data_IF_373170607651
#
_entry.id   IF_373170607651
#
_cell.length_a   1.000
_cell.length_b   1.000
_cell.length_c   1.000
_cell.angle_alpha   90.00
_cell.angle_beta   90.00
_cell.angle_gamma   90.00
#
_symmetry.space_group_name_H-M   'P 1'
#
loop_
_entity.id
_entity.type
_entity.pdbx_description
1 polymer ?
#
# COMPACT_ATOMS: atom_id res chain seq x y z
N UNK A 1 -40.95 -17.72 -14.87
CA UNK A 1 -41.74 -19.52 -13.84
C UNK A 1 -41.33 -20.57 -15.24
N UNK A 2 -40.06 -21.25 -14.90
CA UNK A 2 -40.30 -22.38 -13.95
C UNK A 2 -38.63 -22.96 -13.80
N UNK A 3 -37.84 -21.80 -12.69
CA UNK A 3 -36.46 -22.44 -12.39
C UNK A 3 -36.24 -22.65 -11.09
N UNK A 4 -37.01 -21.29 -10.70
CA UNK A 4 -36.75 -21.12 -9.07
C UNK A 4 -37.31 -22.44 -7.97
N UNK A 5 -38.13 -22.60 -8.74
CA UNK A 5 -39.45 -23.77 -7.43
C UNK A 5 -38.19 -25.21 -6.69
N UNK A 6 -37.48 -26.05 -7.92
CA UNK A 6 -36.75 -26.91 -7.78
C UNK A 6 -35.86 -26.77 -6.55
N UNK A 7 -35.07 -26.12 -6.23
CA UNK A 7 -33.49 -25.59 -5.18
C UNK A 7 -34.60 -25.95 -4.03
N UNK A 8 -35.95 -24.98 -4.33
CA UNK A 8 -36.50 -24.91 -2.53
C UNK A 8 -36.77 -26.27 -1.93
N UNK A 9 -37.43 -26.89 -2.94
CA UNK A 9 -37.98 -28.11 -1.94
C UNK A 9 -36.92 -29.43 -2.06
N UNK A 10 -35.15 -28.95 -2.65
CA UNK A 10 -34.48 -30.42 -2.24
C UNK A 10 -33.88 -30.22 -0.88
N UNK A 11 -33.49 -28.60 -0.73
CA UNK A 11 -33.12 -27.91 0.79
C UNK A 11 -34.17 -28.53 2.14
N UNK A 12 -35.40 -28.50 1.61
CA UNK A 12 -36.54 -29.09 2.78
C UNK A 12 -36.65 -30.48 2.90
N UNK A 13 -36.13 -31.49 2.19
CA UNK A 13 -35.90 -32.53 2.41
C UNK A 13 -35.14 -33.31 3.63
N UNK A 14 -34.17 -32.23 4.11
CA UNK A 14 -32.20 -32.53 4.39
C UNK A 14 -32.51 -32.44 6.33
N UNK A 15 -33.44 -31.29 6.59
CA UNK A 15 -33.34 -30.81 7.57
C UNK A 15 -34.58 -31.26 8.82
N UNK A 16 -35.41 -32.34 8.11
CA UNK A 16 -36.29 -33.04 8.79
C UNK A 16 -36.62 -34.52 8.41
N UNK A 17 -35.56 -35.17 8.76
CA UNK A 17 -35.72 -36.60 9.19
C UNK A 17 -34.57 -36.99 9.81
N UNK A 18 -34.31 -36.99 11.26
CA UNK A 18 -33.79 -37.51 12.18
C UNK A 18 -34.34 -37.35 13.63
N UNK A 19 -34.93 -38.19 13.86
CA UNK A 19 -35.70 -38.68 15.06
C UNK A 19 -36.68 -39.79 14.93
N UNK A 20 -35.49 -40.59 15.23
CA UNK A 20 -35.93 -42.22 15.64
C UNK A 20 -35.30 -43.40 15.90
N UNK A 21 -35.08 -44.02 16.76
CA UNK A 21 -34.06 -44.94 17.38
C UNK A 21 -33.92 -45.99 16.83
N UNK A 22 -33.00 -46.29 17.39
CA UNK A 22 -32.10 -48.20 17.57
C UNK A 22 -31.87 -48.75 16.72
N UNK A 23 -31.05 -49.56 16.66
CA UNK A 23 -30.17 -50.68 16.51
C UNK A 23 -28.36 -50.95 15.79
N UNK A 24 -27.63 -51.73 16.62
CA UNK A 24 -26.23 -51.64 16.72
C UNK A 24 -25.47 -52.57 15.55
N UNK A 25 -24.51 -52.81 15.12
CA UNK A 25 -23.07 -52.27 14.55
C UNK A 25 -23.16 -53.33 13.59
N UNK A 26 -22.70 -52.79 11.79
CA UNK A 26 -21.52 -53.74 11.66
C UNK A 26 -22.16 -53.31 9.78
N UNK A 27 -20.90 -52.87 9.22
CA UNK A 27 -21.01 -53.01 7.59
C UNK A 27 -21.72 -51.79 7.08
N UNK A 28 -21.07 -50.40 6.50
CA UNK A 28 -21.26 -49.94 5.29
C UNK A 28 -20.19 -48.83 4.88
N UNK A 29 -19.35 -49.26 4.08
CA UNK A 29 -18.74 -48.53 2.95
C UNK A 29 -17.89 -47.16 2.96
N UNK A 30 -16.80 -46.85 3.16
CA UNK A 30 -15.63 -45.81 3.15
C UNK A 30 -16.42 -45.79 1.08
N UNK A 31 -16.94 -44.95 0.98
CA UNK A 31 -16.53 -43.86 -0.25
C UNK A 31 -17.26 -42.64 -0.36
N UNK A 32 -16.78 -41.42 -0.54
CA UNK A 32 -16.99 -40.00 -0.49
C UNK A 32 -16.12 -38.96 0.48
N UNK A 33 -15.57 -38.06 -0.45
CA UNK A 33 -14.61 -37.27 0.56
C UNK A 33 -12.79 -37.53 0.44
N UNK A 34 -12.52 -37.22 -0.66
CA UNK A 34 -11.02 -37.32 -0.34
C UNK A 34 -9.96 -36.04 -0.24
N UNK A 35 -10.68 -35.15 0.08
CA UNK A 35 -10.51 -33.65 0.44
C UNK A 35 -10.44 -33.85 2.30
N UNK A 36 -11.08 -34.01 2.82
CA UNK A 36 -11.24 -33.94 4.19
C UNK A 36 -9.92 -34.65 5.12
N UNK A 37 -9.98 -35.74 4.65
CA UNK A 37 -9.22 -36.74 5.37
C UNK A 37 -7.60 -36.37 4.58
N UNK A 38 -6.95 -36.17 3.98
CA UNK A 38 -5.95 -35.38 3.91
C UNK A 38 -5.73 -34.03 5.21
N UNK A 39 -6.55 -33.59 5.46
CA UNK A 39 -6.02 -32.46 6.64
C UNK A 39 -6.15 -32.97 8.11
N UNK A 40 -7.17 -34.10 7.82
CA UNK A 40 -7.30 -34.75 9.71
C UNK A 40 -5.93 -35.48 9.80
N UNK A 41 -5.44 -36.28 8.88
CA UNK A 41 -4.15 -37.11 9.02
C UNK A 41 -3.27 -36.62 9.60
N UNK A 42 -2.97 -35.13 9.29
CA UNK A 42 -2.25 -34.15 9.97
C UNK A 42 -2.48 -33.74 11.44
N UNK A 43 -3.26 -34.11 11.70
CA UNK A 43 -3.69 -33.14 13.29
C UNK A 43 -3.67 -34.45 14.18
N UNK A 44 -3.60 -36.05 13.84
CA UNK A 44 -3.89 -36.62 14.65
C UNK A 44 -2.74 -37.37 15.38
N UNK A 45 -1.33 -36.72 14.59
CA UNK A 45 -0.25 -37.42 15.43
C UNK A 45 0.79 -36.95 16.52
N UNK A 46 -0.11 -35.68 16.94
CA UNK A 46 0.38 -35.07 18.06
C UNK A 46 -0.26 -34.74 19.80
N UNK A 47 -0.93 -35.96 20.14
CA UNK A 47 -0.92 -36.09 21.43
C UNK A 47 -0.76 -37.78 21.76
N UNK A 48 -0.42 -38.00 22.71
CA UNK A 48 0.18 -38.86 23.69
C UNK A 48 1.71 -39.59 23.33
N UNK A 49 2.44 -39.15 23.90
CA UNK A 49 3.48 -40.22 24.97
C UNK A 49 4.67 -39.04 25.77
N UNK A 50 4.61 -38.98 26.84
CA UNK A 50 5.61 -38.95 27.88
C UNK A 50 6.63 -37.98 28.05
N UNK A 51 6.90 -37.41 29.06
CA UNK A 51 6.74 -38.10 30.62
C UNK A 51 7.02 -37.34 31.58
N UNK A 52 6.58 -37.68 32.84
CA UNK A 52 7.66 -37.71 34.41
C UNK A 52 8.56 -38.97 34.55
N UNK A 53 9.73 -39.10 34.42
CA UNK A 53 10.59 -39.43 35.57
C UNK A 53 11.80 -39.84 35.31
N UNK A 54 12.46 -39.40 36.35
CA UNK A 54 13.81 -39.72 36.60
C UNK A 54 14.20 -41.17 37.38
N UNK A 55 15.50 -41.75 36.76
CA UNK A 55 16.45 -42.42 37.58
C UNK A 55 17.37 -43.16 36.66
N UNK A 56 18.49 -42.99 37.49
CA UNK A 56 19.71 -44.49 37.75
C UNK A 56 20.58 -44.68 36.47
N UNK A 57 22.01 -44.57 36.68
CA UNK A 57 22.40 -45.97 36.71
C UNK A 57 23.03 -46.85 35.35
N UNK A 58 23.62 -46.00 34.49
CA UNK A 58 25.47 -46.91 34.26
C UNK A 58 24.61 -48.89 34.15
N UNK A 59 25.48 -49.16 31.97
CA UNK A 59 26.84 -50.09 32.24
C UNK A 59 26.97 -50.55 31.37
N UNK A 60 28.30 -51.01 30.38
CA UNK A 60 28.71 -52.00 29.85
C UNK A 60 28.75 -51.09 28.12
N UNK A 61 29.42 -50.70 27.46
CA UNK A 61 31.09 -51.44 27.07
C UNK A 61 31.35 -52.89 27.08
N UNK A 62 31.80 -53.43 25.81
CA UNK A 62 32.51 -54.47 25.16
C UNK A 62 31.16 -55.08 25.01
N UNK A 63 31.55 -55.62 23.60
CA UNK A 63 32.41 -56.19 23.13
C UNK A 63 32.54 -56.13 20.87
N UNK A 64 33.44 -55.69 20.57
CA UNK A 64 34.38 -56.10 19.67
C UNK A 64 35.14 -57.24 19.56
N UNK A 65 34.34 -57.94 18.42
CA UNK A 65 35.16 -59.14 18.30
C UNK A 65 34.36 -60.21 16.91
N UNK A 66 34.24 -60.33 15.88
CA UNK A 66 34.38 -61.32 15.21
C UNK A 66 33.88 -61.08 13.83
N UNK A 67 34.99 -61.68 13.04
CA UNK A 67 34.67 -62.35 11.63
C UNK A 67 34.44 -61.16 10.31
N UNK A 68 35.87 -60.96 9.28
CA UNK A 68 35.93 -61.10 8.19
C UNK A 68 35.29 -62.08 7.39
N UNK A 69 34.50 -61.95 6.86
CA UNK A 69 34.84 -62.58 5.47
C UNK A 69 33.76 -62.15 4.48
N UNK A 70 34.00 -62.13 3.29
CA UNK A 70 33.31 -61.97 2.12
C UNK A 70 33.29 -60.29 1.47
N UNK A 71 33.12 -60.25 0.22
CA UNK A 71 33.06 -58.80 -0.75
C UNK A 71 31.61 -57.85 -0.86
N UNK A 72 31.42 -57.16 -0.88
CA UNK A 72 30.14 -56.46 -1.64
C UNK A 72 28.55 -56.48 -1.28
N UNK A 73 28.43 -55.66 -0.64
CA UNK A 73 27.34 -54.56 -0.44
C UNK A 73 27.26 -53.12 0.38
N UNK A 74 27.25 -51.76 -0.37
CA UNK A 74 27.16 -51.11 0.70
C UNK A 74 25.90 -50.77 1.37
N UNK A 75 26.38 -50.96 3.06
CA UNK A 75 25.66 -50.60 4.08
C UNK A 75 24.36 -49.40 3.61
N UNK A 76 23.22 -49.78 3.70
CA UNK A 76 22.45 -48.64 3.82
C UNK A 76 22.21 -48.09 5.40
N UNK A 77 22.94 -47.29 5.81
CA UNK A 77 22.79 -46.44 6.63
C UNK A 77 21.76 -45.72 6.49
N UNK A 78 20.40 -46.03 7.28
CA UNK A 78 19.13 -45.55 7.83
C UNK A 78 19.50 -44.02 8.85
N UNK A 79 20.44 -43.22 7.43
CA UNK A 79 20.06 -41.70 8.12
C UNK A 79 19.13 -41.50 8.38
N UNK A 80 18.67 -41.17 9.92
CA UNK A 80 17.07 -40.02 10.57
C UNK A 80 17.26 -39.06 9.33
N UNK A 81 16.52 -38.99 8.16
CA UNK A 81 15.99 -37.59 7.51
C UNK A 81 15.10 -38.20 8.08
N UNK A 82 14.83 -37.12 9.03
CA UNK A 82 13.51 -36.22 8.75
C UNK A 82 13.46 -35.70 7.73
N UNK A 83 12.25 -35.49 7.03
CA UNK A 83 11.98 -34.34 6.05
C UNK A 83 12.52 -32.85 6.00
N UNK A 84 13.80 -32.68 6.48
CA UNK A 84 13.86 -31.40 6.22
C UNK A 84 13.46 -30.35 4.89
N UNK A 85 12.12 -30.07 5.17
CA UNK A 85 11.13 -29.10 4.07
C UNK A 85 12.51 -28.24 3.98
N UNK A 86 12.74 -28.23 2.95
CA UNK A 86 13.91 -26.91 2.39
C UNK A 86 13.47 -25.72 2.40
N UNK A 87 13.65 -25.01 3.83
CA UNK A 87 13.68 -23.73 4.31
C UNK A 87 14.39 -23.00 3.69
N UNK A 88 13.33 -22.51 2.33
CA UNK A 88 14.10 -21.23 1.32
C UNK A 88 14.72 -20.88 2.70
N UNK A 89 15.81 -20.41 2.82
CA UNK A 89 16.51 -19.63 3.49
C UNK A 89 16.56 -18.41 3.04
N UNK A 90 15.90 -17.76 2.96
CA UNK A 90 15.67 -16.41 2.95
C UNK A 90 16.05 -15.71 4.22
N UNK A 91 17.38 -15.30 3.74
CA UNK A 91 17.95 -14.93 5.28
C UNK A 91 17.08 -13.48 5.21
N UNK A 92 16.40 -13.22 6.71
CA UNK A 92 15.71 -12.25 7.10
C UNK A 92 16.78 -11.06 7.48
N UNK A 93 16.88 -10.51 6.31
CA UNK A 93 17.87 -9.10 6.51
C UNK A 93 17.32 -7.60 6.41
N UNK A 94 16.06 -7.30 6.73
CA UNK A 94 15.37 -6.09 6.25
C UNK A 94 15.37 -5.67 8.07
N UNK A 95 15.38 -4.35 8.42
CA UNK A 95 15.51 -3.71 9.27
C UNK A 95 14.06 -2.91 9.78
N UNK A 96 13.26 -2.48 10.74
CA UNK A 96 12.57 -1.93 10.70
C UNK A 96 12.33 -0.86 10.05
N UNK A 97 13.23 0.55 9.84
CA UNK A 97 13.08 1.65 9.44
C UNK A 97 13.04 1.77 8.07
N UNK A 98 14.28 0.46 7.14
CA UNK A 98 14.07 0.48 5.71
C UNK A 98 12.56 -0.54 5.29
N UNK A 99 12.38 -1.37 5.92
CA UNK A 99 11.46 -2.56 5.24
C UNK A 99 10.27 -2.38 5.87
N UNK A 100 9.53 -1.57 7.05
CA UNK A 100 8.43 -1.48 7.54
C UNK A 100 8.12 0.56 7.27
N UNK A 101 8.79 1.39 7.81
CA UNK A 101 8.47 2.98 8.43
C UNK A 101 8.78 3.52 6.94
N UNK A 102 9.64 3.47 6.15
CA UNK A 102 9.83 3.83 4.68
C UNK A 102 9.04 4.00 3.32
N UNK A 103 9.02 2.55 3.20
CA UNK A 103 7.48 2.02 2.51
C UNK A 103 6.07 2.77 2.98
N UNK A 104 6.19 2.60 4.04
CA UNK A 104 4.53 3.55 4.35
C UNK A 104 4.74 4.80 4.46
N UNK A 105 5.96 5.28 4.83
CA UNK A 105 6.21 7.09 4.79
C UNK A 105 5.70 7.33 3.31
N UNK A 106 6.02 6.79 2.21
CA UNK A 106 6.62 7.34 0.68
C UNK A 106 5.24 6.25 0.08
N UNK A 107 4.92 5.45 0.29
CA UNK A 107 3.55 5.66 0.00
C UNK A 107 2.39 6.00 0.35
N UNK A 108 2.06 7.29 1.29
CA UNK A 108 1.40 8.01 1.97
C UNK A 108 1.70 9.59 1.57
N UNK A 109 3.07 9.81 1.10
CA UNK A 109 3.54 10.88 0.93
C UNK A 109 2.95 11.16 -0.83
N UNK A 110 3.38 9.80 -1.23
CA UNK A 110 2.79 10.19 -2.43
C UNK A 110 3.30 11.73 -3.58
N UNK A 111 1.99 11.50 -4.29
CA UNK A 111 2.09 13.36 -4.90
C UNK A 111 1.48 14.31 -4.16
N UNK A 112 0.55 13.61 -3.15
CA UNK A 112 -0.22 14.14 -2.32
C UNK A 112 0.34 15.67 -1.61
N UNK A 113 1.60 15.47 -1.32
CA UNK A 113 2.09 15.98 -0.06
C UNK A 113 3.00 17.38 -1.02
N UNK A 114 2.73 17.72 -2.50
CA UNK A 114 3.31 18.49 -3.08
C UNK A 114 2.34 18.96 -4.14
N UNK A 115 1.39 18.58 -4.62
CA UNK A 115 -0.22 18.94 -4.93
C UNK A 115 -1.30 19.37 -4.59
N UNK A 116 -1.45 17.73 -4.04
CA UNK A 116 -3.26 17.64 -3.25
C UNK A 116 -3.56 18.58 -2.08
N UNK A 117 -2.23 18.35 -1.53
CA UNK A 117 -3.05 19.14 -0.34
C UNK A 117 -3.45 21.08 -0.32
N UNK A 118 -2.38 21.78 -1.53
CA UNK A 118 -3.00 23.03 -1.93
C UNK A 118 -4.21 22.74 -2.39
N UNK A 119 -4.74 21.87 -2.79
CA UNK A 119 -6.64 21.79 -3.48
C UNK A 119 -6.94 21.83 -2.69
N UNK A 120 -6.34 21.12 -1.82
CA UNK A 120 -7.58 20.63 -0.47
C UNK A 120 -7.80 21.51 0.68
N UNK A 121 -6.77 22.52 0.90
CA UNK A 121 -7.06 23.45 1.34
C UNK A 121 -7.54 24.67 0.42
N UNK A 122 -7.48 25.06 -0.64
CA UNK A 122 -8.38 26.12 -1.25
C UNK A 122 -9.35 26.11 -1.17
N UNK A 123 -10.16 24.80 -1.32
CA UNK A 123 -11.43 24.09 -1.52
C UNK A 123 -12.47 24.16 -0.01
N UNK A 124 -11.99 23.43 0.78
CA UNK A 124 -12.27 23.18 1.80
C UNK A 124 -11.98 24.06 3.11
N UNK A 125 -10.96 24.71 2.75
CA UNK A 125 -10.41 25.94 3.72
C UNK A 125 -9.77 25.14 5.09
N UNK A 126 -8.83 25.91 5.66
CA UNK A 126 -7.88 24.89 6.93
C UNK A 126 -8.73 24.46 7.79
N UNK A 127 -9.73 25.13 8.25
CA UNK A 127 -10.51 24.20 9.85
C UNK A 127 -11.31 22.96 9.32
N UNK A 128 -11.58 22.96 7.79
CA UNK A 128 -12.67 21.56 7.25
C UNK A 128 -11.16 20.60 6.67
N UNK A 129 -10.17 21.15 5.92
CA UNK A 129 -9.04 20.65 5.94
C UNK A 129 -8.36 19.79 7.36
N UNK A 130 -8.43 20.75 8.60
CA UNK A 130 -7.69 20.07 9.68
C UNK A 130 -9.10 18.57 9.75
N UNK A 131 -10.31 19.39 10.27
CA UNK A 131 -11.43 17.96 10.46
C UNK A 131 -11.64 16.96 9.38
N UNK A 132 -11.16 16.96 8.06
CA UNK A 132 -10.67 15.70 7.13
C UNK A 132 -9.69 15.25 7.26
N UNK A 133 -8.72 15.72 7.41
CA UNK A 133 -7.09 15.48 7.95
C UNK A 133 -7.35 14.04 9.37
N UNK A 134 -8.35 14.95 10.26
CA UNK A 134 -8.34 13.94 11.88
C UNK A 134 -9.61 13.24 11.76
N UNK A 135 -10.43 13.25 10.69
CA UNK A 135 -11.03 11.97 10.25
C UNK A 135 -10.54 10.86 9.95
N UNK A 136 -10.03 11.17 8.89
CA UNK A 136 -8.76 10.41 7.78
C UNK A 136 -7.92 9.65 8.56
N UNK A 137 -7.52 10.16 9.43
CA UNK A 137 -5.99 9.67 10.29
C UNK A 137 -7.14 8.53 11.88
N UNK A 138 -7.90 8.91 12.28
CA UNK A 138 -8.25 8.16 12.57
C UNK A 138 -9.21 6.90 12.48
N UNK A 139 -9.29 7.04 11.03
CA UNK A 139 -10.21 5.39 10.21
C UNK A 139 -8.59 4.45 10.17
N UNK A 140 -7.50 5.51 9.64
CA UNK A 140 -6.20 4.82 9.65
C UNK A 140 -5.75 4.31 11.18
N UNK A 141 -5.88 5.17 12.04
CA UNK A 141 -5.29 4.89 13.17
C UNK A 141 -5.96 3.28 13.92
N UNK A 142 -7.47 3.14 13.41
CA UNK A 142 -8.26 1.93 13.90
C UNK A 142 -7.87 0.92 13.04
N UNK A 143 -7.64 1.29 11.83
CA UNK A 143 -7.26 0.03 10.59
C UNK A 143 -5.80 -0.58 11.36
N UNK A 144 -5.11 0.33 12.06
CA UNK A 144 -3.53 -0.11 12.42
C UNK A 144 -3.33 -0.59 13.27
N UNK A 145 -4.48 -0.36 14.55
CA UNK A 145 -4.23 -0.80 16.08
C UNK A 145 -4.92 -2.25 15.40
N UNK A 146 -5.56 -2.75 14.34
CA UNK A 146 -5.74 -4.12 14.22
C UNK A 146 -4.75 -4.74 13.20
N UNK A 147 -4.28 -4.29 12.24
CA UNK A 147 -3.28 -4.57 11.96
C UNK A 147 -1.86 -5.04 12.70
N UNK A 148 -1.85 -4.05 13.75
CA UNK A 148 -0.85 -4.38 14.82
C UNK A 148 -1.16 -5.85 15.38
N UNK A 149 -2.60 -5.90 15.98
CA UNK A 149 -2.64 -6.38 16.74
C UNK A 149 -2.75 -8.10 15.65
N UNK A 150 -3.15 -8.30 14.54
CA UNK A 150 -2.63 -8.94 13.26
C UNK A 150 -1.38 -9.55 13.58
N UNK A 151 -0.59 -8.97 13.66
CA UNK A 151 0.72 -8.93 13.35
C UNK A 151 1.28 -9.68 14.51
N UNK A 152 0.94 -9.43 16.11
CA UNK A 152 0.88 -9.97 16.85
C UNK A 152 0.71 -11.20 17.18
N UNK A 153 0.19 -11.39 16.43
CA UNK A 153 -0.91 -13.01 17.31
C UNK A 153 -0.76 -14.42 15.84
N UNK A 154 0.43 -15.20 16.49
CA UNK A 154 0.53 -15.93 15.55
C UNK A 154 2.25 -15.99 15.17
N UNK A 155 2.45 -16.80 14.78
CA UNK A 155 3.90 -16.84 14.00
C UNK A 155 3.96 -16.31 12.35
N UNK A 156 4.65 -15.47 11.77
CA UNK A 156 4.67 -14.27 10.78
C UNK A 156 5.51 -15.47 9.60
N UNK A 157 5.04 -16.02 8.93
CA UNK A 157 5.45 -16.51 7.83
C UNK A 157 5.88 -15.77 6.92
N UNK A 158 6.65 -15.84 5.51
CA UNK A 158 7.18 -15.44 4.64
C UNK A 158 6.39 -14.33 3.63
N UNK A 159 4.68 -14.51 4.05
CA UNK A 159 3.82 -14.26 2.50
C UNK A 159 3.32 -13.26 2.69
N UNK A 160 3.81 -12.24 3.47
CA UNK A 160 3.09 -10.40 3.34
C UNK A 160 2.08 -10.27 4.37
N UNK A 161 1.09 -9.41 3.83
CA UNK A 161 -0.53 -9.10 4.28
C UNK A 161 -1.22 -9.85 4.35
N UNK A 162 -1.64 -10.80 3.09
CA UNK A 162 -2.38 -11.63 2.98
C UNK A 162 -1.72 -12.41 4.21
N UNK A 163 -1.13 -13.49 4.08
CA UNK A 163 -0.56 -14.03 4.61
C UNK A 163 -0.85 -14.63 5.95
N UNK A 164 -0.44 -12.76 6.55
CA UNK A 164 -1.13 -12.89 7.80
C UNK A 164 -2.20 -12.58 7.94
N UNK A 165 -3.37 -11.87 7.38
CA UNK A 165 -4.69 -12.51 7.71
C UNK A 165 -5.47 -13.63 7.32
N UNK A 166 -4.80 -14.52 6.23
CA UNK A 166 -5.73 -15.47 5.96
C UNK A 166 -5.64 -16.35 7.44
N UNK A 167 -4.42 -16.78 8.34
CA UNK A 167 -4.43 -17.46 9.37
C UNK A 167 -4.86 -16.72 10.40
N UNK A 168 -5.14 -15.33 10.48
CA UNK A 168 -5.95 -15.28 11.86
C UNK A 168 -7.33 -15.20 11.15
N UNK A 169 -7.96 -14.80 10.39
CA UNK A 169 -9.30 -14.56 10.07
C UNK A 169 -9.92 -16.31 9.44
N UNK A 170 -8.98 -17.11 8.87
CA UNK A 170 -9.71 -18.19 8.17
C UNK A 170 -9.16 -17.82 6.45
N UNK A 171 -9.38 -18.86 5.47
CA UNK A 171 -8.93 -18.71 4.47
C UNK A 171 -10.56 -17.91 4.02
N UNK A 172 -11.56 -18.07 4.09
CA UNK A 172 -12.75 -17.17 3.29
C UNK A 172 -12.64 -15.77 3.32
N UNK A 173 -12.46 -15.20 4.70
CA UNK A 173 -11.73 -13.78 5.00
C UNK A 173 -10.94 -13.19 4.16
N UNK A 174 -9.45 -14.38 4.53
CA UNK A 174 -8.50 -13.94 4.00
C UNK A 174 -8.95 -14.16 2.14
N UNK A 175 -8.96 -14.63 1.71
CA UNK A 175 -9.63 -14.65 -0.35
C UNK A 175 -10.08 -13.24 -0.34
N UNK A 176 -11.40 -13.16 0.36
CA UNK A 176 -12.23 -12.14 -0.07
C UNK A 176 -11.28 -10.45 0.15
N UNK A 177 -10.65 -10.52 1.09
CA UNK A 177 -9.80 -9.62 1.53
C UNK A 177 -8.75 -9.35 0.49
N UNK A 178 -8.06 -10.47 0.59
CA UNK A 178 -7.13 -10.74 -0.62
C UNK A 178 -6.49 -9.63 -2.20
N UNK A 179 -8.57 -10.68 -2.54
CA UNK A 179 -8.72 -10.34 -4.22
C UNK A 179 -8.94 -8.83 -4.12
N UNK A 180 -10.12 -8.19 -2.93
CA UNK A 180 -9.93 -6.66 -2.78
C UNK A 180 -8.83 -5.65 -2.66
N UNK A 181 -7.96 -6.15 -1.97
CA UNK A 181 -6.41 -5.55 -1.28
C UNK A 181 -6.18 -6.00 -3.21
N UNK A 182 -5.46 -7.11 -3.73
CA UNK A 182 -4.84 -6.76 -5.59
C UNK A 182 -5.80 -5.99 -5.87
N UNK A 183 -6.72 -6.16 -6.38
CA UNK A 183 -7.32 -4.72 -6.96
C UNK A 183 -7.59 -3.19 -6.73
N UNK A 184 -7.12 -3.26 -5.12
CA UNK A 184 -6.87 -1.56 -4.55
C UNK A 184 -5.04 -1.58 -4.49
N UNK A 185 -4.35 -2.46 -4.96
CA UNK A 185 -3.26 -2.16 -5.34
C UNK A 185 -2.52 -1.87 -6.99
N UNK A 186 -3.67 -2.43 -7.43
CA UNK A 186 -3.47 -2.33 -9.22
C UNK A 186 -3.81 -0.55 -9.73
N UNK A 187 -5.51 -0.61 -8.95
CA UNK A 187 -5.93 0.46 -9.47
C UNK A 187 -5.04 2.10 -8.87
N UNK A 188 -4.43 1.77 -7.70
CA UNK A 188 -3.75 3.03 -7.11
C UNK A 188 -2.27 2.89 -7.24
N UNK A 189 -1.73 1.94 -8.26
CA UNK A 189 -0.58 2.34 -9.15
C UNK A 189 -0.71 2.72 -10.39
N UNK A 190 -2.21 2.88 -10.80
CA UNK A 190 -2.21 3.85 -12.29
C UNK A 190 -2.88 4.93 -12.03
N UNK A 191 -3.71 5.21 -10.60
CA UNK A 191 -3.43 6.79 -9.73
C UNK A 191 -2.70 7.16 -9.60
N UNK A 192 -1.05 6.68 -9.14
CA UNK A 192 -0.06 7.06 -9.14
C UNK A 192 1.22 7.29 -10.22
N UNK A 193 0.85 6.60 -11.28
CA UNK A 193 1.33 6.68 -12.68
C UNK A 193 0.32 7.87 -13.49
N UNK A 194 -0.67 8.09 -13.47
CA UNK A 194 -1.48 8.99 -13.98
C UNK A 194 -1.10 10.36 -13.28
N UNK A 195 -0.82 10.59 -11.95
CA UNK A 195 -0.81 11.53 -10.97
C UNK A 195 0.90 12.24 -11.40
N UNK A 196 1.65 11.16 -11.74
CA UNK A 196 3.26 11.42 -12.32
C UNK A 196 3.25 12.02 -13.81
N UNK A 197 2.53 11.58 -14.52
CA UNK A 197 1.96 12.30 -15.95
C UNK A 197 1.55 13.84 -15.97
N UNK A 198 0.64 13.94 -15.27
CA UNK A 198 -0.18 15.35 -14.56
C UNK A 198 1.00 15.81 -14.45
N UNK A 199 1.95 16.05 -13.45
CA UNK A 199 2.93 16.58 -12.72
C UNK A 199 4.18 16.98 -14.17
N UNK A 200 4.18 15.88 -14.64
CA UNK A 200 5.46 16.19 -15.65
C UNK A 200 4.63 16.95 -16.35
N UNK A 201 3.47 16.98 -17.20
CA UNK A 201 3.10 17.88 -18.44
C UNK A 201 2.83 19.09 -18.18
N UNK A 202 2.41 19.21 -16.76
CA UNK A 202 2.29 20.83 -16.14
C UNK A 202 3.55 21.25 -15.44
N UNK A 203 4.39 21.05 -15.10
CA UNK A 203 6.35 21.24 -14.98
C UNK A 203 6.51 21.57 -16.74
N UNK A 204 6.44 21.13 -17.56
CA UNK A 204 7.47 21.08 -18.78
C UNK A 204 6.59 20.83 -20.20
N UNK A 205 5.05 21.24 -20.26
CA UNK A 205 3.85 21.04 -20.99
C UNK A 205 4.53 22.44 -21.43
N UNK A 206 2.90 22.49 -23.06
CA UNK A 206 2.98 23.84 -23.91
C UNK A 206 2.58 25.28 -22.48
N UNK A 207 3.69 25.97 -22.70
CA UNK A 207 3.17 27.48 -21.69
C UNK A 207 4.53 27.57 -20.56
N UNK A 208 5.48 26.00 -20.37
CA UNK A 208 6.55 26.21 -19.69
C UNK A 208 8.01 27.03 -20.84
N UNK A 209 8.74 27.09 -19.45
CA UNK A 209 10.11 27.52 -20.08
C UNK A 209 10.76 26.69 -20.87
N UNK A 210 10.60 25.30 -20.51
CA UNK A 210 11.41 24.48 -21.69
C UNK A 210 10.31 23.48 -22.48
N UNK A 211 9.17 23.59 -22.56
CA UNK A 211 8.06 23.64 -23.58
C UNK A 211 8.41 22.14 -24.47
N UNK A 212 8.77 21.03 -23.42
CA UNK A 212 9.51 19.77 -24.33
C UNK A 212 8.36 18.34 -23.73
N UNK A 213 7.16 18.66 -23.48
CA UNK A 213 6.14 17.82 -23.10
C UNK A 213 5.47 18.51 -24.14
N UNK A 214 4.31 17.58 -25.32
CA UNK A 214 2.99 18.04 -25.75
C UNK A 214 1.80 17.61 -25.17
N UNK A 215 0.89 18.16 -24.71
CA UNK A 215 -0.30 17.98 -23.96
C UNK A 215 -1.01 17.22 -24.83
N UNK A 216 -1.07 16.16 -25.05
CA UNK A 216 -2.50 15.33 -25.94
C UNK A 216 -2.44 14.23 -25.11
N UNK A 217 -4.25 13.37 -25.20
CA UNK A 217 -4.58 12.85 -24.85
C UNK A 217 -3.93 11.40 -24.68
N UNK A 218 -3.22 10.87 -26.14
CA UNK A 218 -2.52 9.86 -26.78
C UNK A 218 -1.06 9.99 -25.80
N UNK A 219 -0.30 11.18 -26.07
CA UNK A 219 1.03 11.67 -25.37
C UNK A 219 0.92 11.05 -23.91
N UNK A 220 0.24 11.56 -23.21
CA UNK A 220 -0.06 11.51 -21.73
C UNK A 220 -0.55 9.97 -21.46
N UNK A 221 -1.12 8.70 -22.49
CA UNK A 221 -1.30 7.11 -22.51
C UNK A 221 0.32 6.76 -22.65
N UNK A 222 0.91 7.37 -23.62
CA UNK A 222 2.41 6.89 -23.80
C UNK A 222 3.60 6.91 -22.48
N UNK A 223 3.19 8.03 -22.23
CA UNK A 223 4.02 8.70 -20.85
C UNK A 223 3.86 7.92 -19.54
N UNK A 224 2.67 7.52 -19.24
CA UNK A 224 2.59 6.07 -18.42
C UNK A 224 2.65 5.25 -18.67
N UNK A 225 2.69 4.60 -19.96
CA UNK A 225 3.02 3.53 -20.48
C UNK A 225 4.37 3.17 -20.30
N UNK A 226 5.22 3.96 -20.59
CA UNK A 226 6.41 4.22 -20.31
C UNK A 226 7.00 4.30 -18.81
N UNK A 227 6.41 4.95 -17.80
CA UNK A 227 6.97 5.15 -16.34
C UNK A 227 6.41 3.76 -15.75
N UNK A 228 5.37 2.55 -16.43
CA UNK A 228 4.42 1.35 -15.76
C UNK A 228 5.88 0.59 -16.52
N UNK A 229 6.16 0.42 -17.36
CA UNK A 229 7.52 -0.12 -18.08
C UNK A 229 8.80 -0.36 -17.40
N UNK A 230 9.20 0.97 -16.66
CA UNK A 230 10.17 1.02 -16.10
C UNK A 230 10.14 0.34 -14.82
N UNK A 231 9.16 0.63 -14.20
CA UNK A 231 8.44 0.38 -12.74
C UNK A 231 9.09 -1.03 -12.59
N UNK A 232 7.98 -1.56 -13.85
CA UNK A 232 7.85 -3.32 -14.22
C UNK A 232 9.41 -3.44 -14.41
N UNK A 233 10.65 -3.43 -15.09
CA UNK A 233 12.03 -4.03 -15.02
C UNK A 233 12.49 -3.49 -13.87
N UNK A 234 12.57 -2.06 -12.75
CA UNK A 234 12.64 -2.30 -11.64
C UNK A 234 12.09 -3.03 -10.51
N UNK A 235 11.02 -3.63 -10.66
CA UNK A 235 10.58 -4.88 -9.92
C UNK A 235 11.04 -5.73 -10.42
N UNK A 236 10.95 -6.66 -11.75
CA UNK A 236 11.42 -8.21 -11.85
C UNK A 236 13.42 -7.78 -11.24
N UNK A 237 14.27 -6.52 -11.21
CA UNK A 237 15.42 -6.81 -10.57
C UNK A 237 15.43 -7.54 -9.18
N UNK A 238 14.56 -7.46 -8.58
CA UNK A 238 14.69 -8.08 -7.06
C UNK A 238 14.15 -7.08 -5.73
N UNK A 239 13.56 -7.85 -4.88
CA UNK A 239 13.25 -7.38 -3.48
C UNK A 239 14.32 -6.28 -2.53
N UNK A 240 15.29 -7.18 -2.64
CA UNK A 240 16.92 -6.33 -2.00
C UNK A 240 16.38 -5.14 -2.41
N UNK A 241 16.86 -5.17 -3.74
CA UNK A 241 17.10 -3.34 -4.35
C UNK A 241 15.65 -2.88 -4.00
N UNK A 242 14.62 -3.13 -3.88
CA UNK A 242 13.70 -2.54 -3.75
C UNK A 242 13.74 -2.09 -2.60
N UNK A 243 13.75 -2.64 -1.67
CA UNK A 243 14.29 -2.45 -0.17
C UNK A 243 14.95 -0.86 0.39
N UNK A 244 16.24 -1.09 -0.45
CA UNK A 244 17.39 -0.11 -0.68
C UNK A 244 16.93 1.04 -1.23
N UNK A 245 16.57 0.94 -2.41
CA UNK A 245 15.91 1.92 -2.98
C UNK A 245 15.00 2.66 -2.25
N UNK A 246 13.92 2.09 -1.70
CA UNK A 246 13.11 3.17 -1.20
C UNK A 246 13.61 3.96 -0.05
N UNK A 247 14.54 3.06 0.73
CA UNK A 247 15.37 4.14 1.86
C UNK A 247 15.76 4.89 1.26
N UNK A 248 16.44 5.14 0.27
CA UNK A 248 17.32 6.46 -0.55
C UNK A 248 15.73 7.55 -1.32
N UNK A 249 15.18 7.15 -1.75
CA UNK A 249 14.01 7.47 -1.98
C UNK A 249 13.56 8.54 -0.68
N UNK A 250 13.19 7.76 0.31
CA UNK A 250 12.35 7.82 1.48
C UNK A 250 13.78 9.44 2.69
N UNK A 251 14.94 9.67 1.60
CA UNK A 251 15.91 10.40 2.05
C UNK A 251 15.61 11.53 1.10
N UNK A 252 15.81 11.37 -0.09
CA UNK A 252 15.40 12.17 -1.01
C UNK A 252 14.39 12.83 -1.03
N UNK A 253 13.42 12.43 -0.64
CA UNK A 253 11.82 13.14 -0.53
C UNK A 253 11.54 14.12 0.60
N UNK A 254 12.38 13.30 1.89
CA UNK A 254 12.80 13.59 3.15
C UNK A 254 13.12 14.98 3.22
N UNK A 255 14.53 15.15 2.47
CA UNK A 255 15.33 16.53 2.06
C UNK A 255 14.59 17.28 1.25
N UNK A 256 13.83 17.17 0.18
CA UNK A 256 13.15 17.93 -0.61
C UNK A 256 11.83 18.93 0.08
N UNK A 257 11.36 18.01 0.64
CA UNK A 257 10.18 18.40 1.48
C UNK A 257 11.08 19.31 2.43
N UNK A 258 11.94 18.92 3.58
CA UNK A 258 12.59 19.97 4.23
C UNK A 258 12.97 21.02 3.70
N UNK A 259 13.58 21.33 1.83
CA UNK A 259 13.84 22.49 1.57
C UNK A 259 12.13 23.04 1.00
N UNK A 260 11.29 22.36 0.92
CA UNK A 260 9.86 23.52 0.85
C UNK A 260 9.64 24.26 2.05
N UNK A 261 9.70 23.38 3.06
CA UNK A 261 8.89 24.22 4.26
C UNK A 261 10.39 25.12 4.65
N UNK A 262 11.90 25.00 4.43
CA UNK A 262 12.39 26.15 4.61
C UNK A 262 11.91 26.90 3.92
N UNK A 263 11.69 27.13 2.73
CA UNK A 263 11.50 28.09 1.65
C UNK A 263 10.41 28.80 1.73
N UNK A 264 8.97 28.61 2.30
CA UNK A 264 8.38 29.15 2.89
C UNK A 264 8.72 30.11 4.01
N UNK A 265 9.86 30.08 4.79
CA UNK A 265 10.31 31.17 5.43
C UNK A 265 11.19 31.63 4.81
N UNK A 266 11.73 31.72 4.02
CA UNK A 266 12.71 32.38 2.80
C UNK A 266 12.23 33.34 2.22
N UNK A 267 11.85 32.66 1.25
CA UNK A 267 10.79 33.59 0.04
C UNK A 267 10.24 34.71 0.71
N UNK A 268 10.03 35.72 0.35
CA UNK A 268 8.87 36.93 0.34
C UNK A 268 7.75 36.18 -0.33
N UNK A 269 6.95 37.94 -0.44
CA UNK A 269 5.82 37.81 -1.61
C UNK A 269 6.57 37.85 -2.95
N UNK A 270 5.30 37.30 -3.99
CA UNK A 270 6.18 37.23 -4.99
C UNK A 270 4.67 36.41 -5.58
N UNK A 271 4.70 36.95 -7.45
CA UNK A 271 3.46 36.41 -8.01
C UNK A 271 3.89 35.01 -8.48
N UNK A 272 3.42 34.36 -8.88
CA UNK A 272 3.08 32.87 -9.36
C UNK A 272 2.06 32.83 -10.44
N UNK A 273 2.90 32.19 -11.21
CA UNK A 273 2.17 32.32 -12.65
C UNK A 273 1.04 31.16 -13.00
N UNK A 274 0.07 31.25 -13.31
CA UNK A 274 -1.14 30.03 -13.49
C UNK A 274 -0.81 29.61 -14.71
N UNK A 275 -0.90 28.52 -14.63
CA UNK A 275 -0.61 27.64 -15.88
C UNK A 275 -1.69 27.56 -17.15
N UNK A 276 -1.52 28.19 -17.85
CA UNK A 276 -2.21 27.90 -19.11
C UNK A 276 -3.30 26.30 -19.33
N UNK A 277 -2.70 25.55 -18.46
CA UNK A 277 -3.65 24.20 -18.59
C UNK A 277 -5.23 24.63 -18.44
N UNK A 278 -5.18 25.29 -17.22
CA UNK A 278 -6.16 26.07 -16.60
C UNK A 278 -7.36 26.81 -17.10
N UNK A 279 -7.80 26.26 -18.30
CA UNK A 279 -8.49 27.17 -19.43
C UNK A 279 -9.85 28.01 -18.49
N UNK A 280 -10.58 27.81 -17.32
CA UNK A 280 -11.54 28.41 -16.62
C UNK A 280 -10.80 29.74 -16.27
N UNK A 281 -9.70 29.91 -15.63
CA UNK A 281 -9.45 31.08 -14.91
C UNK A 281 -8.53 31.89 -16.01
N UNK A 282 -8.33 31.59 -17.31
CA UNK A 282 -8.12 32.32 -18.47
C UNK A 282 -9.39 32.67 -18.86
N UNK A 283 -11.06 32.20 -19.01
CA UNK A 283 -12.11 32.29 -19.65
C UNK A 283 -12.71 33.55 -18.18
N UNK A 284 -12.37 33.37 -17.23
CA UNK A 284 -12.85 34.03 -15.90
C UNK A 284 -11.75 34.70 -15.47
N UNK A 285 -11.19 36.05 -15.92
CA UNK A 285 -10.14 36.39 -15.01
C UNK A 285 -10.44 37.49 -13.97
N UNK A 286 -9.72 37.39 -13.42
CA UNK A 286 -10.46 38.15 -11.76
C UNK A 286 -9.97 40.00 -12.43
N UNK A 287 -9.14 40.22 -13.16
CA UNK A 287 -8.93 41.06 -14.28
C UNK A 287 -8.86 41.24 -15.80
N UNK A 288 -8.95 41.97 -15.79
CA UNK A 288 -9.23 41.99 -17.68
C UNK A 288 -7.38 42.17 -18.19
N UNK A 289 -7.44 41.00 -19.19
CA UNK A 289 -6.39 39.88 -19.81
C UNK A 289 -6.28 40.09 -21.00
N UNK A 290 -5.20 40.35 -22.09
CA UNK A 290 -5.16 40.13 -23.33
C UNK A 290 -5.26 38.42 -23.18
N UNK A 291 -5.65 37.68 -24.37
CA UNK A 291 -5.03 36.65 -24.79
C UNK A 291 -4.05 36.01 -24.53
N UNK A 292 -2.80 37.26 -25.15
CA UNK A 292 -1.53 36.41 -25.17
C UNK A 292 -1.12 36.02 -23.59
N UNK A 293 -1.79 37.36 -23.06
CA UNK A 293 -0.71 37.66 -21.82
C UNK A 293 -0.79 35.88 -20.30
N UNK A 294 0.07 36.33 -19.51
CA UNK A 294 0.17 34.88 -18.10
C UNK A 294 -1.12 35.67 -17.38
N UNK A 295 -1.70 35.02 -16.75
CA UNK A 295 -2.71 35.05 -15.16
C UNK A 295 -1.67 34.86 -14.39
N UNK A 296 -1.69 36.08 -13.29
CA UNK A 296 -0.91 35.72 -12.02
C UNK A 296 -1.85 35.43 -10.88
N UNK A 297 -1.42 34.66 -10.26
CA UNK A 297 -1.88 34.64 -9.02
C UNK A 297 -0.93 34.85 -7.13
N UNK A 298 -1.30 35.26 -6.02
CA UNK A 298 -0.29 35.83 -5.39
C UNK A 298 -0.17 34.97 -4.25
N UNK A 299 1.70 35.00 -4.37
CA UNK A 299 2.41 34.08 -3.10
C UNK A 299 2.33 35.55 -1.94
N UNK A 300 1.66 35.43 -0.79
CA UNK A 300 2.07 36.48 0.54
C UNK A 300 3.00 36.26 1.18
N UNK A 301 3.82 35.65 1.22
CA UNK A 301 4.42 35.05 2.15
C UNK A 301 3.53 34.87 3.96
N UNK A 302 3.92 34.89 4.52
CA UNK A 302 3.73 34.19 5.95
C UNK A 302 2.46 35.35 6.35
N UNK A 303 1.42 35.55 6.44
CA UNK A 303 0.41 36.68 6.71
C UNK A 303 -0.47 36.05 7.14
N UNK A 304 -1.30 36.84 8.25
CA UNK A 304 -2.42 36.73 9.17
C UNK A 304 -3.70 37.02 8.25
N UNK A 305 -3.45 38.06 7.20
CA UNK A 305 -5.23 38.13 6.56
C UNK A 305 -5.25 37.12 5.25
N UNK A 306 -4.03 36.26 4.87
CA UNK A 306 -4.05 35.22 3.89
C UNK A 306 -4.71 34.28 4.61
N UNK A 307 -4.13 33.99 6.12
CA UNK A 307 -4.14 32.37 6.69
C UNK A 307 -5.95 32.83 6.99
N UNK A 308 -5.96 34.41 7.41
CA UNK A 308 -7.66 34.33 7.96
C UNK A 308 -8.77 34.29 6.86
N UNK A 309 -8.51 34.52 5.24
CA UNK A 309 -9.05 34.47 4.12
C UNK A 309 -9.46 32.64 3.79
N UNK A 310 -8.26 32.34 4.23
CA UNK A 310 -8.10 30.71 4.18
C UNK A 310 -8.66 29.63 4.80
N UNK A 311 -9.74 30.26 5.98
CA UNK A 311 -9.99 29.68 6.84
C UNK A 311 -11.62 28.83 7.07
N UNK A 312 -12.33 29.37 5.85
CA UNK A 312 -13.61 29.09 5.97
C UNK A 312 -13.53 27.85 4.59
N UNK A 313 -14.45 27.21 4.58
CA UNK A 313 -14.69 26.65 2.97
C UNK A 313 -15.22 27.60 1.69
N UNK A 314 -14.61 27.60 1.10
CA UNK A 314 -15.45 27.69 -0.75
C UNK A 314 -15.26 26.89 -1.65
N UNK A 315 -16.09 26.42 -1.77
CA UNK A 315 -16.27 25.24 -2.71
C UNK A 315 -16.22 25.83 -4.41
N UNK A 316 -15.24 26.22 -5.06
CA UNK A 316 -15.36 26.51 -6.37
C UNK A 316 -15.34 25.12 -7.24
N UNK A 317 -15.30 25.42 -8.56
CA UNK A 317 -14.96 24.70 -9.95
C UNK A 317 -14.10 24.01 -10.23
N UNK A 318 -13.49 22.88 -9.81
CA UNK A 318 -11.99 22.09 -9.96
C UNK A 318 -11.41 22.66 -11.63
N UNK A 319 -10.23 22.86 -12.07
CA UNK A 319 -10.11 23.54 -13.72
C UNK A 319 -9.70 22.29 -14.22
N UNK A 320 -9.71 21.25 -13.63
CA UNK A 320 -9.33 20.07 -14.39
C UNK A 320 -10.59 18.90 -15.06
N UNK A 321 -11.56 19.23 -13.61
CA UNK A 321 -12.64 18.13 -13.90
C UNK A 321 -13.98 19.18 -14.49
N UNK A 322 -13.65 20.73 -14.37
CA UNK A 322 -14.89 21.18 -14.68
C UNK A 322 -16.33 21.00 -13.80
N UNK A 323 -15.76 20.29 -12.72
CA UNK A 323 -17.05 20.14 -11.64
C UNK A 323 -16.94 20.64 -10.37
N UNK A 324 -17.91 21.53 -9.92
CA UNK A 324 -17.98 21.64 -8.21
C UNK A 324 -17.69 20.93 -7.18
N UNK A 325 -16.85 21.57 -6.83
CA UNK A 325 -16.27 20.55 -5.42
C UNK A 325 -16.88 20.64 -4.47
N UNK A 326 -17.36 19.77 -3.76
CA UNK A 326 -18.26 19.51 -2.37
C UNK A 326 -17.27 18.82 -1.56
N UNK A 327 -17.79 18.60 -0.43
CA UNK A 327 -17.32 18.11 1.16
C UNK A 327 -16.77 16.40 0.58
N UNK A 328 -17.33 15.88 0.07
CA UNK A 328 -17.36 14.36 -0.31
C UNK A 328 -15.95 14.37 -1.40
N UNK A 329 -16.42 15.12 -2.38
CA UNK A 329 -15.20 14.69 -3.33
C UNK A 329 -13.82 15.27 -2.69
N UNK A 330 -13.60 16.73 -2.34
CA UNK A 330 -12.23 16.84 -1.89
C UNK A 330 -11.62 15.91 -0.65
N UNK A 331 -12.75 15.20 0.53
CA UNK A 331 -12.75 13.90 0.94
C UNK A 331 -11.82 12.84 0.58
N UNK A 332 -12.42 12.52 -0.69
CA UNK A 332 -12.51 11.62 -1.51
C UNK A 332 -10.41 11.28 -2.48
N UNK A 333 -10.44 12.67 -2.68
CA UNK A 333 -8.98 13.33 -3.37
C UNK A 333 -8.02 13.18 -2.08
N UNK A 334 -8.32 13.38 -0.69
CA UNK A 334 -7.56 13.29 0.61
C UNK A 334 -7.65 12.27 1.12
N UNK A 335 -8.54 11.31 0.80
CA UNK A 335 -8.42 10.15 1.24
C UNK A 335 -7.68 9.18 0.95
N UNK A 336 -7.64 8.87 -0.32
CA UNK A 336 -6.64 8.43 -1.39
C UNK A 336 -5.25 8.55 -1.04
N UNK A 337 -4.73 9.84 -1.02
CA UNK A 337 -3.34 10.70 -0.67
C UNK A 337 -2.97 10.09 0.66
N UNK A 338 -4.10 9.32 1.45
CA UNK A 338 -3.37 8.79 2.78
C UNK A 338 -3.47 6.97 3.25
N UNK A 339 -4.03 6.72 2.01
CA UNK A 339 -3.98 5.27 1.72
C UNK A 339 -2.46 4.95 1.96
N UNK A 340 -2.08 3.54 1.83
CA UNK A 340 -0.63 2.79 1.75
C UNK A 340 -0.15 2.46 3.19
N UNK A 341 -0.92 2.08 3.98
CA UNK A 341 -0.77 1.77 5.40
C UNK A 341 0.17 0.26 5.30
N UNK A 342 -0.44 -0.24 4.51
CA UNK A 342 0.08 -2.22 4.36
C UNK A 342 1.13 -2.05 3.64
N UNK A 343 1.68 -1.13 3.40
CA UNK A 343 2.82 -1.24 2.86
C UNK A 343 4.04 -1.89 2.73
N UNK A 344 4.52 -1.54 4.24
CA UNK A 344 5.20 -2.07 5.06
C UNK A 344 4.98 -3.58 5.59
N UNK A 345 3.65 -3.68 6.21
CA UNK A 345 3.32 -5.37 5.88
C UNK A 345 3.75 -6.42 4.68
N UNK A 346 3.48 -5.95 3.50
CA UNK A 346 3.94 -6.64 2.23
C UNK A 346 5.27 -7.19 2.22
N UNK A 347 6.13 -6.22 3.30
CA UNK A 347 7.58 -7.46 3.05
C UNK A 347 7.77 -8.07 4.16
N UNK A 348 6.42 -8.28 4.79
CA UNK A 348 6.62 -9.09 6.31
C UNK A 348 7.86 -10.08 6.38
N UNK A 349 8.08 -11.14 5.35
CA UNK A 349 8.51 -12.46 4.67
C UNK A 349 10.17 -11.74 4.97
N UNK A 350 10.82 -10.54 4.34
CA UNK A 350 11.94 -10.34 4.44
C UNK A 350 12.46 -9.68 6.04
N UNK A 351 11.86 -9.24 6.72
CA UNK A 351 11.72 -8.66 7.79
C UNK A 351 12.46 -10.01 9.32
N UNK A 352 13.74 -9.03 9.93
CA UNK A 352 14.22 -10.22 11.06
C UNK A 352 13.51 -10.48 11.75
N UNK A 353 12.57 -9.16 12.10
CA UNK A 353 11.57 -10.00 13.44
C UNK A 353 10.48 -9.24 12.73
N UNK A 354 9.29 -9.81 12.21
CA UNK A 354 8.32 -9.00 11.36
C UNK A 354 6.86 -8.29 12.60
N UNK A 355 6.92 -9.45 14.00
CA UNK A 355 5.60 -9.00 14.37
C UNK A 355 6.23 -8.22 15.76
N UNK A 356 7.24 -7.56 15.59
CA UNK A 356 8.06 -6.07 16.44
C UNK A 356 7.71 -5.10 15.62
N UNK A 357 8.75 -5.29 14.42
CA UNK A 357 8.75 -4.34 13.36
C UNK A 357 8.08 -3.55 12.71
N UNK A 358 6.60 -4.57 12.36
CA UNK A 358 5.44 -4.02 11.86
C UNK A 358 4.70 -3.14 12.36
N UNK A 359 4.27 -2.66 13.94
CA UNK A 359 3.76 -2.35 14.68
C UNK A 359 4.61 -1.68 14.70
N UNK A 360 5.70 -1.39 15.47
CA UNK A 360 6.51 0.27 15.89
C UNK A 360 6.96 0.40 14.60
N UNK A 361 6.59 0.26 13.50
CA UNK A 361 7.50 0.89 12.32
C UNK A 361 6.40 1.57 11.79
N UNK A 362 4.98 0.65 11.44
CA UNK A 362 3.52 1.51 11.26
C UNK A 362 3.19 2.56 11.83
N UNK A 363 2.85 2.31 13.48
CA UNK A 363 2.67 3.65 14.27
C UNK A 363 3.47 4.66 14.35
N UNK A 364 5.20 4.24 13.62
CA UNK A 364 5.87 5.51 14.07
C UNK A 364 5.69 6.46 12.14
N UNK A 365 5.36 5.80 11.29
CA UNK A 365 4.92 6.13 10.16
C UNK A 365 3.79 7.14 10.16
N UNK A 366 2.62 6.32 10.62
CA UNK A 366 1.46 7.39 10.40
C UNK A 366 1.74 8.59 11.09
N UNK A 367 2.22 8.23 12.54
CA UNK A 367 2.31 9.36 13.07
C UNK A 367 3.24 10.56 12.69
N UNK A 368 4.47 10.14 12.05
CA UNK A 368 5.22 11.19 11.21
C UNK A 368 4.32 11.78 10.20
N UNK A 369 3.81 11.04 9.40
CA UNK A 369 2.96 11.86 8.08
C UNK A 369 2.16 12.78 8.79
N UNK A 370 1.27 12.24 9.68
CA UNK A 370 0.39 13.20 10.56
C UNK A 370 0.67 14.27 10.99
N UNK A 371 1.44 14.54 10.90
CA UNK A 371 2.19 15.70 11.78
C UNK A 371 2.98 16.39 10.46
N UNK A 372 3.29 15.82 9.64
CA UNK A 372 4.00 16.38 8.07
C UNK A 372 2.65 17.16 7.15
N UNK A 373 1.56 16.27 7.28
CA UNK A 373 0.45 16.73 6.86
C UNK A 373 -0.47 18.27 7.34
N UNK A 374 -0.22 17.66 8.87
CA UNK A 374 -0.77 19.09 9.46
C UNK A 374 -0.26 20.60 9.31
N UNK A 375 1.60 19.89 9.21
CA UNK A 375 2.18 20.94 9.04
C UNK A 375 2.31 21.49 7.90
N UNK A 376 2.19 21.19 6.67
CA UNK A 376 2.08 21.39 5.37
C UNK A 376 0.73 22.31 5.05
N UNK A 377 -0.08 21.69 5.62
CA UNK A 377 -2.07 22.46 5.65
C UNK A 377 -1.61 23.67 5.93
N UNK A 378 -1.41 24.25 6.98
CA UNK A 378 -1.31 25.15 7.60
C UNK A 378 -0.33 26.18 7.30
N UNK A 379 1.18 25.40 6.73
CA UNK A 379 2.10 26.49 6.02
C UNK A 379 1.30 27.03 4.80
N UNK A 380 0.61 26.34 4.45
CA UNK A 380 0.43 26.44 2.74
C UNK A 380 -0.80 27.73 3.24
N UNK A 381 -1.25 27.24 3.79
CA UNK A 381 -3.01 28.14 4.52
C UNK A 381 -2.88 29.37 4.49
N UNK A 382 -1.08 30.00 5.21
CA UNK A 382 -0.74 31.50 6.28
C UNK A 382 -0.27 32.15 4.63
N UNK A 383 0.63 31.06 3.75
CA UNK A 383 1.41 32.25 2.84
C UNK A 383 1.31 32.05 1.10
N UNK A 384 -0.04 31.38 0.91
CA UNK A 384 -0.80 31.81 -0.47
C UNK A 384 -2.25 31.77 -0.40
N UNK A 385 -2.01 32.87 -1.06
CA UNK A 385 -3.89 33.05 -1.47
C UNK A 385 -4.64 32.01 -2.22
N UNK A 386 -5.71 32.17 -1.83
CA UNK A 386 -6.84 30.90 -2.84
C UNK A 386 -6.76 30.88 -4.20
N UNK A 387 -6.71 31.91 -4.26
CA UNK A 387 -7.05 32.05 -5.98
C UNK A 387 -5.81 31.35 -6.52
N UNK A 388 -4.57 31.20 -5.99
CA UNK A 388 -3.54 30.56 -6.49
C UNK A 388 -3.62 28.96 -6.04
N UNK A 389 -3.86 28.63 -4.99
CA UNK A 389 -4.34 27.32 -4.07
C UNK A 389 -5.49 26.71 -5.12
N UNK A 390 -6.54 27.56 -6.04
CA UNK A 390 -7.57 26.66 -6.65
C UNK A 390 -6.83 26.59 -7.85
N UNK A 391 -6.32 27.63 -8.76
CA UNK A 391 -5.77 27.62 -9.72
C UNK A 391 -4.78 27.38 -10.15
N UNK A 392 -3.89 26.75 -9.44
CA UNK A 392 -2.11 26.35 -9.60
C UNK A 392 -1.67 25.43 -8.52
N UNK A 393 -1.98 23.50 -8.91
CA UNK A 393 -1.92 23.00 -8.18
C UNK A 393 -0.17 22.49 -8.04
N UNK A 394 0.55 23.07 -9.06
CA UNK A 394 2.17 23.15 -8.57
C UNK A 394 2.60 24.15 -8.21
N UNK A 395 1.73 25.16 -7.69
CA UNK A 395 2.42 26.74 -7.46
C UNK A 395 3.74 26.30 -5.95
N UNK A 396 3.36 25.27 -5.75
CA UNK A 396 4.85 25.04 -4.68
C UNK A 396 6.62 25.25 -5.51
N UNK A 397 6.37 24.78 -6.79
CA UNK A 397 7.38 24.68 -7.85
C UNK A 397 7.89 26.05 -7.61
N UNK A 398 7.10 27.03 -8.07
CA UNK A 398 7.44 28.59 -8.45
C UNK A 398 8.16 29.20 -6.79
N UNK A 399 7.25 28.78 -5.57
CA UNK A 399 7.69 29.25 -4.64
C UNK A 399 8.87 28.92 -3.97
N UNK A 400 9.36 27.38 -4.07
CA UNK A 400 10.52 26.79 -3.65
C UNK A 400 11.76 27.75 -4.01
N UNK A 401 12.37 27.81 -3.34
CA UNK A 401 14.16 28.31 -3.61
C UNK A 401 14.64 27.73 -4.71
N UNK A 402 14.60 26.59 -5.38
CA UNK A 402 14.69 25.41 -6.68
C UNK A 402 14.00 25.50 -6.62
N UNK A 403 13.11 25.74 -8.24
CA UNK A 403 11.88 24.92 -8.71
C UNK A 403 11.93 22.97 -8.69
N UNK A 404 13.38 23.05 -9.03
CA UNK A 404 13.47 21.57 -10.00
C UNK A 404 13.54 20.45 -8.73
N UNK A 405 13.70 21.36 -6.96
CA UNK A 405 13.09 20.12 -6.26
C UNK A 405 12.20 19.37 -6.07
N UNK A 406 11.11 20.55 -5.96
CA UNK A 406 9.79 19.97 -6.09
C UNK A 406 9.51 19.01 -6.99
N UNK A 407 9.54 19.30 -8.36
CA UNK A 407 9.49 17.97 -9.48
C UNK A 407 10.52 16.60 -9.36
N UNK A 408 11.65 16.67 -8.19
CA UNK A 408 13.04 15.75 -8.05
C UNK A 408 11.72 14.83 -6.61
N UNK A 409 11.42 15.43 -6.07
CA UNK A 409 10.72 15.28 -5.00
C UNK A 409 9.14 14.25 -5.63
N UNK A 410 8.35 15.33 -6.47
CA UNK A 410 7.72 14.46 -7.54
C UNK A 410 7.82 12.92 -7.56
N UNK A 411 8.64 13.07 -8.72
CA UNK A 411 8.79 11.81 -9.35
C UNK A 411 9.47 10.85 -8.22
N UNK A 412 10.26 11.11 -7.32
CA UNK A 412 11.22 10.31 -6.59
C UNK A 412 9.46 9.56 -5.87
N UNK A 413 8.64 10.25 -5.09
CA UNK A 413 7.52 9.84 -4.17
C UNK A 413 6.81 8.74 -4.92
N UNK A 414 6.33 9.35 -6.49
CA UNK A 414 5.34 8.78 -6.84
C UNK A 414 6.02 7.62 -7.51
N UNK A 415 7.28 7.36 -8.18
CA UNK A 415 8.21 6.14 -8.46
C UNK A 415 8.05 4.97 -7.43
N UNK A 416 8.44 5.70 -5.92
CA UNK A 416 8.20 4.31 -5.08
C UNK A 416 6.76 3.67 -4.82
N UNK A 417 5.46 4.56 -4.38
CA UNK A 417 4.23 4.37 -4.83
C UNK A 417 4.06 3.61 -5.91
N UNK A 418 4.72 3.79 -7.03
CA UNK A 418 4.17 2.51 -8.39
C UNK A 418 5.33 1.34 -7.84
N UNK A 419 6.06 1.41 -7.62
CA UNK A 419 6.95 0.19 -7.04
C UNK A 419 6.39 -0.78 -5.93
N UNK A 420 5.89 0.14 -4.49
CA UNK A 420 5.18 -0.58 -3.80
C UNK A 420 3.86 -1.17 -3.98
N UNK A 421 3.22 -0.68 -5.27
CA UNK A 421 1.73 -1.01 -5.58
C UNK A 421 1.99 -2.23 -6.49
N UNK A 422 2.99 -2.08 -7.42
CA UNK A 422 3.16 -3.68 -8.25
C UNK A 422 3.79 -4.55 -7.38
N UNK A 423 4.81 -4.43 -6.26
CA UNK A 423 5.09 -5.64 -5.42
C UNK A 423 4.56 -5.97 -4.81
N UNK A 424 3.40 -4.95 -4.41
CA UNK A 424 2.24 -5.13 -3.31
C UNK A 424 1.22 -6.26 -3.96
N UNK A 425 0.64 -6.29 -5.13
CA UNK A 425 -0.18 -6.28 -5.83
C UNK A 425 0.31 -8.01 -6.42
N UNK A 426 1.22 -8.15 -6.76
CA UNK A 426 1.87 -9.33 -7.01
C UNK A 426 2.27 -10.59 -6.18
N UNK A 427 2.56 -9.83 -4.77
CA UNK A 427 2.86 -11.22 -3.95
C UNK A 427 1.00 -11.55 -3.48
N UNK A 428 0.25 -10.65 -3.18
CA UNK A 428 -0.76 -10.95 -2.81
C UNK A 428 -1.21 -11.85 -3.81
N UNK A 429 -1.22 -11.71 -4.94
CA UNK A 429 -1.76 -12.57 -6.10
C UNK A 429 -1.34 -13.87 -6.13
N UNK A 430 0.39 -13.88 -6.10
CA UNK A 430 0.55 -15.20 -6.00
C UNK A 430 0.25 -15.92 -4.69
N UNK A 431 0.35 -15.59 -3.47
CA UNK A 431 0.15 -15.97 -2.57
C UNK A 431 -1.45 -16.70 -1.82
N UNK A 432 -2.44 -15.95 -3.13
CA UNK A 432 -3.72 -16.13 -3.07
C UNK A 432 -3.76 -17.25 -4.01
N UNK A 433 -2.85 -17.42 -5.23
CA UNK A 433 -3.10 -18.97 -5.89
C UNK A 433 -2.07 -19.98 -5.39
N UNK A 434 -1.02 -19.69 -4.33
CA UNK A 434 -0.35 -20.68 -3.74
C UNK A 434 -1.77 -22.01 -3.12
N UNK A 435 -2.75 -20.22 -2.27
CA UNK A 435 -4.02 -21.30 -1.30
C UNK A 435 -5.02 -21.99 -1.90
N UNK A 436 -4.99 -21.80 -3.29
CA UNK A 436 -5.94 -22.47 -4.21
C UNK A 436 -7.27 -22.10 -4.44
N UNK A 437 -7.46 -21.03 -2.93
CA UNK A 437 -9.14 -20.67 -2.70
C UNK A 437 -10.48 -20.46 -3.48
N UNK A 438 -9.76 -20.04 -4.91
CA UNK A 438 -10.96 -19.78 -6.32
C UNK A 438 -10.99 -21.33 -6.66
N UNK A 439 -10.02 -22.27 -6.72
CA UNK A 439 -9.99 -23.60 -7.09
C UNK A 439 -8.95 -23.05 -8.87
N UNK A 440 -8.62 -24.38 -9.82
CA UNK A 440 -8.42 -24.30 -10.83
C UNK A 440 -9.52 -23.13 -12.17
N UNK A 441 -11.02 -23.09 -11.74
CA UNK A 441 -11.97 -22.81 -12.80
C UNK A 441 -11.76 -21.24 -12.87
N UNK A 442 -11.21 -20.36 -12.31
CA UNK A 442 -11.18 -19.00 -12.27
C UNK A 442 -10.44 -18.62 -13.70
N UNK A 443 -8.98 -19.44 -13.53
CA UNK A 443 -7.94 -19.13 -14.77
C UNK A 443 -8.23 -19.54 -16.19
N UNK A 444 -9.06 -20.42 -16.15
CA UNK A 444 -9.16 -21.53 -17.58
C UNK A 444 -10.59 -20.61 -18.32
N UNK A 445 -10.86 -19.49 -18.25
CA UNK A 445 -12.19 -18.67 -19.23
C UNK A 445 -12.00 -17.88 -19.26
#
# INVERSE_FOLDING_TARGET
MNGFSRIRSTLRRTIFSSNGADTSPNTARREDFPILSRHLSSYERFDLSTGSQGASTASLQNINSINNSLPHAPVIETTNEGVEFLSHNSKRTLRTIPGVFCPIALSMFSISLFMRIGFVVAHAGVLQTLLQLGLCFLILFCTLLSVCSLATNGAIEGGGVYHMISRALGPEFGGSIGVLFFFANVIGNGQSVAALVEALVDSFGPGSKASAFQDSHWWRFLYGTIINIISLITCLLGSSLFSMATFFIFILVSFVYLMVVVSFFVKGPQDVIIPKVNAYAYEHPPYAINASDFLYGHYTGFSAATFRENTYANYTIDYTTGDVMNFATVFGVLFSSITGLLAGANMSGELKRPSRSIPTGSIAAVLFVFFIFITETLLMAATTDRYTLTNNYLFLQDVNIWAPFVIIGIIAAVFSACLSGLIGASRILEALAVDEIFGMNLFLY
#
